data_IF_075658709338
#
_entry.id   IF_075658709338
#
_cell.length_a   1.000
_cell.length_b   1.000
_cell.length_c   1.000
_cell.angle_alpha   90.00
_cell.angle_beta   90.00
_cell.angle_gamma   90.00
#
_symmetry.space_group_name_H-M   'P 1'
#
loop_
_entity.id
_entity.type
_entity.pdbx_description
1 polymer ?
#
# COMPACT_ATOMS: atom_id res chain seq x y z
N UNK A 1 21.28 -1.97 15.67
CA UNK A 1 20.35 -2.01 15.06
C UNK A 1 19.40 -2.94 16.25
N UNK A 2 18.16 -2.76 16.22
CA UNK A 2 17.31 -3.10 17.13
C UNK A 2 16.28 -3.25 16.05
N UNK A 3 15.85 -4.61 16.01
CA UNK A 3 15.13 -5.33 15.45
C UNK A 3 13.45 -5.35 16.00
N UNK A 4 12.41 -4.21 15.57
CA UNK A 4 11.32 -4.30 16.35
C UNK A 4 10.82 -5.29 15.75
N UNK A 5 10.72 -6.11 16.50
CA UNK A 5 9.35 -7.39 15.51
C UNK A 5 7.93 -6.76 15.76
N UNK A 6 7.31 -7.03 14.50
CA UNK A 6 5.81 -6.37 14.68
C UNK A 6 5.21 -7.50 15.70
N UNK A 7 3.94 -6.95 16.56
CA UNK A 7 3.39 -8.08 17.48
C UNK A 7 2.41 -8.25 16.95
N UNK A 8 1.90 -8.99 16.71
CA UNK A 8 0.64 -9.75 16.57
C UNK A 8 -0.26 -9.31 17.65
N UNK A 9 -1.61 -9.26 17.09
CA UNK A 9 -3.00 -9.01 18.31
C UNK A 9 -2.76 -9.89 19.46
N UNK A 10 -2.54 -11.53 18.61
CA UNK A 10 -2.40 -12.26 19.76
C UNK A 10 -1.06 -11.96 21.18
N UNK A 11 -0.66 -11.21 20.52
CA UNK A 11 0.69 -10.87 21.76
C UNK A 11 0.27 -10.13 22.90
N UNK A 12 -0.65 -8.79 22.01
CA UNK A 12 -1.23 -7.84 23.44
C UNK A 12 -1.94 -8.44 24.41
N UNK A 13 -3.10 -9.43 24.35
CA UNK A 13 -3.70 -10.00 25.41
C UNK A 13 -3.26 -11.34 25.95
N UNK A 14 -1.72 -11.66 25.31
CA UNK A 14 -0.92 -12.51 25.91
C UNK A 14 0.40 -11.81 26.48
N UNK A 15 0.51 -10.67 26.54
CA UNK A 15 1.24 -9.71 27.22
C UNK A 15 0.81 -8.79 28.67
N UNK A 16 -0.23 -8.72 28.02
CA UNK A 16 -1.50 -8.31 29.31
C UNK A 16 -1.76 -9.54 30.17
N UNK A 17 -2.08 -10.52 29.44
CA UNK A 17 -2.34 -12.05 30.60
C UNK A 17 -1.29 -12.53 31.03
N UNK A 18 0.44 -12.54 31.01
CA UNK A 18 1.19 -12.60 30.78
C UNK A 18 1.25 -11.73 32.29
N UNK A 19 1.21 -10.13 32.15
CA UNK A 19 2.00 -9.18 32.80
C UNK A 19 0.62 -9.46 34.58
N UNK A 20 -0.68 -9.62 34.20
CA UNK A 20 -1.92 -10.00 34.99
C UNK A 20 -1.04 -11.37 35.79
N UNK A 21 -1.02 -12.58 35.05
CA UNK A 21 -0.20 -13.75 35.35
C UNK A 21 0.97 -13.42 36.58
N UNK A 22 1.46 -12.65 36.26
CA UNK A 22 2.49 -12.65 37.06
C UNK A 22 2.74 -11.73 38.49
N UNK A 23 1.81 -10.25 38.09
CA UNK A 23 1.30 -9.97 39.40
C UNK A 23 0.17 -11.12 40.03
N UNK A 24 -0.79 -11.37 39.58
CA UNK A 24 -1.41 -12.45 40.11
C UNK A 24 -0.57 -13.81 40.80
N UNK A 25 0.19 -13.81 40.41
CA UNK A 25 1.29 -15.07 40.98
C UNK A 25 2.15 -14.53 42.21
N UNK A 26 2.16 -13.28 42.63
CA UNK A 26 3.03 -12.61 43.48
C UNK A 26 2.22 -12.44 44.47
N UNK A 27 1.24 -11.47 44.24
CA UNK A 27 -0.32 -10.80 45.42
C UNK A 27 -1.59 -11.73 44.91
N UNK A 28 -1.84 -11.85 45.86
CA UNK A 28 -3.55 -12.17 46.08
C UNK A 28 -4.54 -11.07 46.07
N UNK A 29 -4.40 -11.41 45.00
CA UNK A 29 -5.81 -10.15 44.14
C UNK A 29 -6.69 -10.84 43.28
N UNK A 30 -7.75 -9.93 43.17
CA UNK A 30 -8.60 -10.20 41.94
C UNK A 30 -8.59 -9.17 40.35
N UNK A 31 -8.89 -9.89 39.59
CA UNK A 31 -8.87 -9.06 38.42
C UNK A 31 -10.18 -9.20 37.96
N UNK A 32 -10.42 -8.28 37.18
CA UNK A 32 -11.62 -7.59 36.00
C UNK A 32 -11.49 -7.58 35.03
N UNK A 33 -11.27 -7.85 33.52
CA UNK A 33 -11.07 -7.06 32.26
C UNK A 33 -12.73 -6.56 31.50
N UNK A 34 -12.70 -5.33 31.65
CA UNK A 34 -14.02 -5.20 30.68
C UNK A 34 -13.97 -5.25 29.43
N UNK A 35 -14.96 -5.24 28.70
CA UNK A 35 -14.90 -5.06 27.39
C UNK A 35 -14.70 -3.66 26.72
N UNK A 36 -13.97 -3.63 25.81
CA UNK A 36 -13.65 -2.14 25.09
C UNK A 36 -14.40 -1.34 25.12
N UNK A 37 -14.34 0.03 25.02
CA UNK A 37 -15.40 0.95 25.36
C UNK A 37 -15.44 1.66 23.64
N UNK A 38 -16.00 2.30 23.38
CA UNK A 38 -16.68 2.88 22.24
C UNK A 38 -15.00 3.69 21.00
N UNK A 39 -14.10 3.95 22.15
CA UNK A 39 -13.31 5.19 21.89
C UNK A 39 -11.90 3.64 21.46
N UNK A 40 -12.27 2.26 21.90
CA UNK A 40 -11.47 1.42 22.20
C UNK A 40 -10.27 0.86 22.77
N UNK A 41 -10.59 1.64 24.40
CA UNK A 41 -10.07 1.31 25.44
C UNK A 41 -10.77 -0.21 26.24
N UNK A 42 -9.68 -0.58 27.23
CA UNK A 42 -10.45 -1.89 28.28
C UNK A 42 -9.71 -0.85 29.47
N UNK A 43 -10.12 -1.33 30.48
CA UNK A 43 -10.09 -1.15 31.80
C UNK A 43 -9.85 -2.47 32.35
N UNK A 44 -8.74 -2.75 32.87
CA UNK A 44 -8.04 -3.69 34.29
C UNK A 44 -8.54 -3.28 35.10
N UNK A 45 -9.00 -3.85 35.71
CA UNK A 45 -9.43 -3.61 37.51
C UNK A 45 -9.13 -4.80 38.16
N UNK A 46 -7.37 -4.10 38.87
CA UNK A 46 -7.46 -5.12 40.21
C UNK A 46 -8.10 -4.72 41.20
N UNK A 47 -8.43 -5.96 42.30
CA UNK A 47 -9.22 -5.33 43.34
C UNK A 47 -8.31 -6.34 44.61
N UNK A 48 -7.61 -5.16 45.60
CA UNK A 48 -6.41 -5.72 46.59
C UNK A 48 -7.15 -5.74 47.75
N UNK A 49 -6.60 -6.95 48.17
CA UNK A 49 -7.38 -7.31 49.81
C UNK A 49 -6.40 -7.05 50.81
N UNK A 50 -5.53 -6.24 50.86
CA UNK A 50 -4.00 -6.18 51.68
C UNK A 50 -3.45 -4.97 51.39
N UNK A 51 -3.21 -4.17 52.23
CA UNK A 51 -2.02 -2.87 51.98
C UNK A 51 -0.33 -3.04 52.09
N UNK A 52 -0.41 -4.29 52.84
CA UNK A 52 1.11 -4.46 52.32
C UNK A 52 1.68 -5.00 51.30
N UNK A 53 0.81 -5.07 49.94
CA UNK A 53 1.44 -5.17 48.79
C UNK A 53 0.86 -4.17 47.61
N UNK A 54 0.23 -2.85 48.12
CA UNK A 54 0.29 -1.95 47.30
C UNK A 54 1.10 -0.80 46.84
N UNK A 55 2.42 -0.67 47.62
CA UNK A 55 3.19 0.57 47.48
C UNK A 55 4.43 -0.47 46.39
N UNK A 56 3.82 -1.81 46.01
CA UNK A 56 4.90 -3.10 45.39
C UNK A 56 4.27 -3.05 44.56
N UNK A 57 3.02 -2.93 44.26
CA UNK A 57 2.17 -3.08 43.33
C UNK A 57 1.53 -2.08 42.25
N UNK A 58 1.68 -0.95 42.86
CA UNK A 58 1.65 0.57 42.24
C UNK A 58 3.25 0.64 41.42
N UNK A 59 4.29 0.36 42.30
CA UNK A 59 5.39 0.51 41.75
C UNK A 59 5.97 -0.91 40.36
N UNK A 60 5.31 -1.53 40.64
CA UNK A 60 5.44 -2.36 39.23
C UNK A 60 4.50 -2.03 38.51
N UNK A 61 3.41 -1.40 38.78
CA UNK A 61 2.44 -1.34 37.44
C UNK A 61 3.06 0.14 36.80
N UNK A 62 3.42 0.81 37.44
CA UNK A 62 4.35 2.23 37.51
C UNK A 62 5.31 1.97 36.44
N UNK A 63 6.35 1.26 36.61
CA UNK A 63 7.75 0.32 35.69
C UNK A 63 7.19 -0.07 34.65
N UNK A 64 5.84 -0.94 34.27
CA UNK A 64 5.13 -0.85 33.23
C UNK A 64 4.61 -0.21 32.72
N UNK A 65 3.93 0.93 32.83
CA UNK A 65 3.59 1.82 32.55
C UNK A 65 4.86 2.84 31.54
N UNK A 66 6.12 2.70 32.43
CA UNK A 66 7.23 3.57 31.47
C UNK A 66 7.76 2.50 30.61
N UNK A 67 7.38 1.17 30.37
CA UNK A 67 7.97 0.60 29.56
C UNK A 67 7.37 -0.07 28.43
N UNK A 68 5.60 -0.04 28.60
CA UNK A 68 4.73 -0.09 27.82
C UNK A 68 4.00 0.90 27.61
N UNK A 69 3.93 1.45 25.77
CA UNK A 69 3.16 2.70 26.19
C UNK A 69 1.14 2.48 25.80
N UNK A 70 1.54 1.51 26.46
CA UNK A 70 -0.15 0.88 26.13
C UNK A 70 -1.26 1.37 26.91
N UNK A 71 -0.33 1.59 28.36
CA UNK A 71 -1.55 2.10 29.57
C UNK A 71 -1.86 3.32 29.47
N UNK A 72 -2.64 4.06 28.99
CA UNK A 72 -2.97 5.42 29.05
C UNK A 72 -3.07 5.89 30.52
N UNK A 73 -3.58 5.82 31.26
CA UNK A 73 -4.45 6.06 32.43
C UNK A 73 -4.10 4.97 33.99
N UNK A 74 -3.81 4.98 35.10
CA UNK A 74 -3.88 4.64 36.36
C UNK A 74 -4.77 5.23 36.95
N UNK A 75 -6.08 4.63 37.45
CA UNK A 75 -6.60 5.39 38.39
C UNK A 75 -7.00 4.24 39.75
N UNK A 76 -7.15 4.94 40.84
CA UNK A 76 -7.39 4.11 42.05
C UNK A 76 -8.75 4.44 42.71
N UNK A 77 -9.48 3.78 42.81
CA UNK A 77 -10.77 4.03 43.63
C UNK A 77 -10.81 2.84 45.36
N UNK A 78 -11.30 3.63 45.68
CA UNK A 78 -12.09 2.86 47.51
C UNK A 78 -13.70 3.06 47.39
N UNK A 79 -14.19 1.84 47.82
CA UNK A 79 -15.55 2.18 48.08
C UNK A 79 -16.38 2.62 46.34
N UNK A 80 -15.58 2.66 45.13
CA UNK A 80 -16.31 3.40 44.19
C UNK A 80 -15.84 4.90 43.78
N UNK A 81 -15.33 5.79 44.93
CA UNK A 81 -14.85 6.84 44.47
C UNK A 81 -13.55 7.25 44.04
N UNK A 82 -12.67 7.74 43.54
CA UNK A 82 -11.66 7.46 42.70
C UNK A 82 -10.79 8.76 44.05
N UNK A 83 -9.62 7.94 44.31
CA UNK A 83 -9.01 8.41 45.49
C UNK A 83 -7.58 9.13 44.91
N UNK A 84 -6.77 9.85 45.64
CA UNK A 84 -5.42 10.20 45.23
C UNK A 84 -4.32 9.22 45.87
N UNK A 85 -3.45 8.43 45.25
CA UNK A 85 -2.38 7.77 45.84
C UNK A 85 -1.94 8.15 46.81
N UNK A 86 -1.28 9.65 47.51
CA UNK A 86 -1.12 9.89 48.69
C UNK A 86 -2.21 10.49 49.93
N UNK A 87 -3.48 9.74 49.69
CA UNK A 87 -4.44 9.56 50.71
C UNK A 87 -4.98 8.28 50.48
N UNK A 88 -4.40 7.50 50.66
CA UNK A 88 -4.82 5.86 50.80
C UNK A 88 -5.24 5.65 52.21
N UNK A 89 -6.52 5.53 52.27
CA UNK A 89 -6.99 4.96 53.40
C UNK A 89 -5.97 3.37 54.33
N UNK A 90 -5.91 3.75 55.36
CA UNK A 90 -5.51 2.30 56.11
C UNK A 90 -5.88 0.52 56.11
N UNK A 91 -7.29 1.02 55.04
CA UNK A 91 -8.11 -0.52 54.88
C UNK A 91 -8.14 -1.05 53.58
N UNK A 92 -8.95 -2.49 53.81
CA UNK A 92 -9.14 -3.06 52.56
C UNK A 92 -9.66 -2.63 51.40
N UNK A 93 -9.64 -3.61 50.32
CA UNK A 93 -10.40 -2.97 49.25
C UNK A 93 -10.34 -2.09 48.57
N UNK A 94 -8.93 -2.11 48.06
CA UNK A 94 -8.65 -0.93 47.25
C UNK A 94 -8.45 -1.15 45.56
N UNK A 95 -9.11 -0.63 44.52
CA UNK A 95 -9.37 -0.72 43.57
C UNK A 95 -8.28 -0.40 42.74
N UNK A 96 -7.64 -0.61 41.52
CA UNK A 96 -6.79 -0.11 40.88
C UNK A 96 -7.41 -0.69 39.66
N UNK A 97 -7.62 0.44 38.79
CA UNK A 97 -8.35 0.51 37.39
C UNK A 97 -6.87 0.58 36.18
N UNK A 98 -6.40 0.62 35.66
CA UNK A 98 -5.69 0.25 34.60
C UNK A 98 -6.14 0.43 32.90
N UNK A 99 -6.17 1.34 32.77
CA UNK A 99 -7.49 1.94 31.70
C UNK A 99 -5.82 1.98 30.19
N UNK A 100 -5.69 0.63 29.68
CA UNK A 100 -5.39 -0.19 28.08
C UNK A 100 -5.61 0.69 27.19
N UNK A 101 -4.74 1.42 25.81
CA UNK A 101 -5.32 1.67 25.00
C UNK A 101 -5.25 0.45 24.40
N UNK A 102 -6.22 -0.19 23.22
CA UNK A 102 -5.82 -1.62 22.43
C UNK A 102 -4.99 -0.64 21.34
N UNK A 103 -3.77 -1.09 21.76
CA UNK A 103 -2.16 -0.40 21.04
C UNK A 103 -2.09 0.17 20.80
N UNK A 104 -2.82 1.25 20.56
CA UNK A 104 -2.61 2.26 19.45
C UNK A 104 -3.11 1.66 18.41
N UNK A 105 -3.48 0.47 18.11
CA UNK A 105 -3.46 -0.29 16.86
C UNK A 105 -4.76 1.42 15.71
N UNK A 106 -4.38 0.82 14.76
CA UNK A 106 -5.24 2.39 14.28
C UNK A 106 -6.34 1.47 13.32
N UNK A 107 -6.54 0.55 13.39
CA UNK A 107 -7.54 -0.04 12.70
C UNK A 107 -8.15 -1.49 13.32
N UNK A 108 -9.09 -2.01 13.11
CA UNK A 108 -9.56 -3.51 13.20
C UNK A 108 -9.94 -4.02 12.43
N UNK A 109 -10.35 -5.51 11.77
CA UNK A 109 -10.89 -6.36 11.33
C UNK A 109 -12.33 -6.31 11.29
N UNK A 110 -13.18 -6.56 10.60
CA UNK A 110 -15.10 -6.18 11.08
C UNK A 110 -14.97 -8.11 10.88
N UNK A 111 -15.02 -9.29 11.39
CA UNK A 111 -15.40 -10.21 11.07
C UNK A 111 -16.67 -10.41 10.35
N UNK A 112 -17.88 -9.64 10.70
CA UNK A 112 -19.49 -9.88 10.11
C UNK A 112 -19.25 -8.98 9.00
N UNK A 113 -18.55 -8.26 8.99
CA UNK A 113 -18.79 -7.39 7.35
C UNK A 113 -17.57 -7.95 6.48
N UNK A 114 -18.31 -8.65 5.55
CA UNK A 114 -17.12 -9.34 4.47
C UNK A 114 -17.87 -9.50 3.28
N UNK A 115 -16.45 -9.63 2.23
CA UNK A 115 -16.92 -9.66 0.54
C UNK A 115 -16.35 -10.71 0.22
N UNK A 116 -17.13 -11.56 -0.50
CA UNK A 116 -16.21 -12.60 -1.25
C UNK A 116 -15.70 -12.66 -2.25
N UNK A 117 -14.79 -13.41 -2.50
CA UNK A 117 -13.84 -12.80 -3.30
C UNK A 117 -12.85 -14.38 -4.14
N UNK A 118 -13.53 -14.59 -5.42
CA UNK A 118 -12.45 -16.04 -6.09
C UNK A 118 -10.68 -15.54 -6.38
N UNK A 119 -10.17 -16.53 -6.34
CA UNK A 119 -8.54 -16.28 -6.39
C UNK A 119 -7.87 -17.54 -6.86
N UNK A 120 -7.00 -17.30 -7.48
CA UNK A 120 -6.46 -18.72 -8.28
C UNK A 120 -5.70 -19.29 -7.13
N UNK A 121 -5.21 -20.90 -7.01
CA UNK A 121 -4.35 -20.79 -5.97
C UNK A 121 -3.52 -22.03 -6.84
N UNK A 122 -2.79 -22.52 -6.81
CA UNK A 122 -1.44 -23.17 -7.50
C UNK A 122 -1.61 -24.62 -6.20
N UNK A 123 -2.18 -26.09 -6.73
CA UNK A 123 -2.02 -26.62 -5.72
C UNK A 123 -0.73 -27.58 -5.90
N UNK A 124 0.03 -27.55 -4.56
CA UNK A 124 1.15 -27.77 -4.86
C UNK A 124 1.41 -29.17 -5.20
N UNK A 125 0.66 -30.21 -5.15
CA UNK A 125 0.55 -31.73 -5.18
C UNK A 125 0.89 -32.19 -6.92
N UNK A 126 -0.36 -31.02 -7.68
CA UNK A 126 -0.10 -31.41 -8.89
C UNK A 126 0.10 -30.68 -9.87
N UNK A 127 0.19 -29.54 -9.49
CA UNK A 127 0.74 -28.20 -10.24
C UNK A 127 -0.71 -27.87 -11.08
N UNK A 128 -2.17 -28.17 -10.62
CA UNK A 128 -3.57 -27.58 -11.24
C UNK A 128 -3.48 -26.31 -10.81
N UNK A 129 -4.31 -25.43 -11.18
CA UNK A 129 -4.63 -24.14 -10.89
C UNK A 129 -6.08 -24.80 -10.25
N UNK A 130 -6.44 -24.34 -8.55
CA UNK A 130 -7.49 -24.25 -8.68
C UNK A 130 -8.54 -23.06 -8.16
N UNK A 131 -9.71 -23.05 -8.15
CA UNK A 131 -10.51 -21.21 -8.18
C UNK A 131 -11.00 -21.79 -6.62
N UNK A 132 -10.40 -20.51 -5.74
CA UNK A 132 -10.97 -20.38 -4.42
C UNK A 132 -11.47 -19.44 -4.22
N UNK A 133 -12.51 -19.82 -3.13
CA UNK A 133 -13.20 -18.61 -2.71
C UNK A 133 -12.68 -17.89 -1.47
N UNK A 134 -12.33 -16.64 -0.88
CA UNK A 134 -11.69 -16.49 0.17
C UNK A 134 -12.77 -15.31 0.72
N UNK A 135 -12.42 -14.93 1.95
CA UNK A 135 -13.19 -13.67 2.44
C UNK A 135 -12.43 -12.32 2.55
N UNK A 136 -12.63 -11.03 2.19
CA UNK A 136 -12.02 -10.17 2.17
C UNK A 136 -12.95 -9.42 3.19
N UNK A 137 -12.49 -8.82 4.54
CA UNK A 137 -13.09 -8.32 5.63
C UNK A 137 -12.93 -6.93 5.42
N UNK A 138 -13.85 -6.30 5.97
CA UNK A 138 -14.32 -4.69 5.89
C UNK A 138 -12.99 -4.32 6.87
N UNK A 139 -12.05 -2.96 6.98
CA UNK A 139 -11.64 -2.46 8.61
C UNK A 139 -11.97 -1.24 8.72
N UNK A 140 -12.54 -0.83 10.17
CA UNK A 140 -12.81 0.06 10.89
C UNK A 140 -11.65 0.98 11.67
N UNK A 141 -11.55 2.25 11.51
CA UNK A 141 -10.47 2.56 12.20
C UNK A 141 -10.91 2.62 13.83
N UNK A 142 -9.84 2.46 14.53
CA UNK A 142 -9.95 2.80 16.01
C UNK A 142 -9.47 3.81 16.38
N UNK A 143 -8.85 4.82 15.83
CA UNK A 143 -8.46 5.88 16.16
C UNK A 143 -8.50 7.47 14.96
N UNK A 144 -8.42 8.52 15.49
CA UNK A 144 -8.22 9.67 14.38
C UNK A 144 -6.64 9.66 13.94
N UNK A 145 -6.54 9.72 12.67
CA UNK A 145 -5.53 10.12 12.17
C UNK A 145 -5.30 11.02 11.39
N UNK A 146 -4.12 11.79 10.59
CA UNK A 146 -4.05 12.23 9.64
C UNK A 146 -3.67 11.59 8.29
N UNK A 147 -5.12 11.83 6.62
CA UNK A 147 -4.44 11.33 5.63
C UNK A 147 -2.95 11.82 5.15
N UNK A 148 -2.18 10.97 4.44
CA UNK A 148 -0.94 11.62 3.77
C UNK A 148 -2.01 12.23 2.67
N UNK A 149 -0.99 13.51 2.49
CA UNK A 149 -0.91 14.13 1.07
C UNK A 149 -2.04 15.59 1.00
N UNK A 150 -1.57 16.77 2.81
CA UNK A 150 -1.70 17.91 2.15
C UNK A 150 -2.85 18.77 2.60
N UNK A 151 -3.91 18.03 1.99
CA UNK A 151 -5.46 18.94 2.34
C UNK A 151 -5.80 18.27 3.28
N UNK A 152 -5.45 18.07 4.65
CA UNK A 152 -6.01 17.93 5.89
C UNK A 152 -7.32 16.64 5.32
N UNK A 153 -7.23 15.71 4.66
CA UNK A 153 -8.21 14.77 5.04
C UNK A 153 -7.72 13.64 6.19
N UNK A 154 -8.66 13.67 7.20
CA UNK A 154 -8.96 12.81 8.24
C UNK A 154 -9.33 11.89 8.31
N UNK A 155 -8.67 10.72 8.88
CA UNK A 155 -9.78 9.58 9.21
C UNK A 155 -10.03 9.58 10.50
N UNK A 156 -11.56 9.40 10.88
CA UNK A 156 -11.49 9.71 12.21
C UNK A 156 -12.31 8.20 12.44
N UNK A 157 -12.38 8.23 14.24
CA UNK A 157 -12.34 6.92 15.03
C UNK A 157 -13.83 6.42 14.71
N UNK A 158 -14.01 4.85 14.09
CA UNK A 158 -15.54 4.19 13.49
C UNK A 158 -15.44 4.56 12.00
N UNK A 159 -14.67 5.18 11.11
CA UNK A 159 -14.74 5.48 9.98
C UNK A 159 -14.11 4.37 9.55
N UNK A 160 -15.05 3.74 8.42
CA UNK A 160 -15.04 2.08 7.50
C UNK A 160 -14.20 2.37 6.16
N UNK A 161 -13.54 1.99 6.18
CA UNK A 161 -12.05 1.74 5.47
C UNK A 161 -12.19 0.41 4.06
N UNK A 162 -11.52 0.21 3.02
CA UNK A 162 -11.83 -0.74 2.14
C UNK A 162 -11.85 -2.52 2.40
N UNK A 163 -10.88 -3.64 2.11
CA UNK A 163 -11.12 -4.40 2.53
C UNK A 163 -9.56 -5.26 2.25
N UNK A 164 -9.28 -6.02 3.81
CA UNK A 164 -8.54 -7.23 3.30
C UNK A 164 -9.01 -8.54 3.78
N UNK A 165 -7.10 -9.39 3.36
CA UNK A 165 -7.47 -10.63 3.59
C UNK A 165 -7.26 -11.04 5.19
N UNK A 166 -6.63 -10.73 5.46
CA UNK A 166 -5.55 -10.54 6.60
C UNK A 166 -5.21 -9.19 7.51
N UNK A 167 -4.79 -9.22 8.43
CA UNK A 167 -4.83 -7.60 9.19
C UNK A 167 -3.35 -7.90 8.94
N UNK A 168 -2.37 -8.18 8.29
CA UNK A 168 -0.53 -8.07 7.94
C UNK A 168 -0.37 -7.07 6.09
N UNK A 169 -1.76 -7.61 5.14
CA UNK A 169 -2.66 -6.76 4.51
C UNK A 169 -2.16 -5.60 4.80
N UNK A 170 -2.58 -4.42 5.61
CA UNK A 170 -2.37 -3.18 5.88
C UNK A 170 -1.85 -2.53 7.27
N UNK A 171 -0.35 -2.51 7.21
CA UNK A 171 0.43 -1.79 8.54
C UNK A 171 -0.54 -0.99 8.99
N UNK A 172 -0.29 -1.36 10.68
CA UNK A 172 -0.94 -0.48 11.49
C UNK A 172 0.25 0.91 12.09
N UNK A 173 0.98 0.75 11.70
CA UNK A 173 1.81 1.92 11.68
C UNK A 173 1.91 2.54 10.53
N UNK A 174 2.53 4.10 10.72
CA UNK A 174 2.03 5.59 10.23
C UNK A 174 0.94 5.33 9.43
N UNK A 175 0.17 6.18 8.71
CA UNK A 175 -1.08 6.85 8.20
C UNK A 175 -1.66 6.37 6.86
N UNK A 176 -1.16 4.91 6.93
CA UNK A 176 -1.68 3.89 5.34
C UNK A 176 -3.12 4.05 5.58
N UNK A 177 -4.01 3.92 4.42
CA UNK A 177 -5.51 3.88 4.83
C UNK A 177 -6.17 3.22 3.19
N UNK A 178 -6.79 2.38 3.56
CA UNK A 178 -7.83 1.61 2.64
C UNK A 178 -9.11 2.24 2.52
N UNK A 179 -9.54 3.03 1.29
CA UNK A 179 -10.61 3.65 1.15
C UNK A 179 -11.99 2.96 -0.12
N UNK A 180 -13.14 3.24 0.27
CA UNK A 180 -13.84 3.02 -0.39
C UNK A 180 -13.85 1.33 -0.50
N UNK A 181 -13.73 1.15 -2.07
CA UNK A 181 -13.58 -0.79 -2.08
C UNK A 181 -12.58 -0.75 -2.48
N UNK A 182 -11.28 -0.43 -2.19
CA UNK A 182 -9.62 -0.70 -2.31
C UNK A 182 -9.95 -2.51 -1.79
N UNK A 183 -9.16 -3.08 -2.06
CA UNK A 183 -9.09 -4.53 -1.63
C UNK A 183 -7.82 -4.70 -1.65
N UNK A 184 -6.69 -5.64 -0.69
CA UNK A 184 -5.44 -6.03 -0.74
C UNK A 184 -5.52 -7.68 0.22
N UNK A 185 -5.03 -8.47 -1.05
CA UNK A 185 -5.31 -9.96 -0.31
C UNK A 185 -4.20 -10.56 -1.24
N UNK A 186 -3.90 -11.83 -0.84
CA UNK A 186 -2.73 -12.73 -1.41
C UNK A 186 -1.42 -12.14 -1.17
N UNK A 187 -1.50 -11.84 -0.14
CA UNK A 187 0.30 -11.40 0.31
C UNK A 187 0.69 -10.29 0.14
N UNK A 188 -0.27 -9.21 -0.72
CA UNK A 188 -0.22 -7.92 -0.71
C UNK A 188 -0.14 -6.99 0.29
N UNK A 189 0.35 -5.85 0.71
CA UNK A 189 0.68 -5.18 1.53
C UNK A 189 0.73 -3.35 0.90
N UNK A 190 0.24 -2.71 2.31
CA UNK A 190 0.24 -1.28 1.86
C UNK A 190 0.70 -0.59 3.26
N UNK A 191 1.90 0.01 3.43
CA UNK A 191 2.21 0.54 4.35
C UNK A 191 2.83 2.38 4.67
N UNK A 192 3.73 2.58 5.51
CA UNK A 192 4.30 3.73 5.97
C UNK A 192 2.69 4.46 5.86
N UNK A 193 2.92 5.42 4.68
CA UNK A 193 1.50 7.10 4.73
C UNK A 193 1.14 6.58 3.51
N UNK A 194 1.24 5.37 2.81
CA UNK A 194 0.26 5.37 1.41
C UNK A 194 -1.14 5.04 1.24
N UNK A 195 -1.73 5.46 0.48
CA UNK A 195 -3.39 5.57 0.39
C UNK A 195 -3.87 4.65 -0.83
N UNK A 196 -4.73 4.07 -0.48
CA UNK A 196 -5.51 3.46 -1.65
C UNK A 196 -7.02 3.75 -1.41
N UNK A 197 -7.17 3.82 -3.04
CA UNK A 197 -8.87 4.36 -3.20
C UNK A 197 -9.53 3.30 -4.04
N UNK A 198 -11.05 3.90 -4.43
CA UNK A 198 -12.06 3.32 -5.03
C UNK A 198 -11.95 1.94 -5.00
N UNK A 199 -11.34 1.41 -6.50
CA UNK A 199 -11.82 -0.12 -6.70
C UNK A 199 -10.51 -0.77 -7.02
N UNK A 200 -9.46 -0.31 -6.36
CA UNK A 200 -8.02 -0.41 -6.62
C UNK A 200 -7.95 -2.21 -6.09
N UNK A 201 -6.86 -3.03 -6.10
CA UNK A 201 -6.66 -4.29 -5.83
C UNK A 201 -5.06 -4.39 -5.90
N UNK A 202 -4.79 -4.60 -4.53
CA UNK A 202 -3.39 -5.00 -4.10
C UNK A 202 -2.75 -6.37 -4.18
N UNK A 203 -2.10 -7.16 -5.00
CA UNK A 203 -2.31 -9.12 -4.59
C UNK A 203 -0.58 -9.43 -5.16
N UNK A 204 -0.58 -10.72 -4.98
CA UNK A 204 0.38 -11.66 -5.02
C UNK A 204 1.68 -11.12 -4.22
N UNK A 205 1.88 -10.46 -3.09
CA UNK A 205 3.00 -10.16 -2.65
C UNK A 205 3.53 -8.80 -3.22
N UNK A 206 2.41 -8.11 -3.70
CA UNK A 206 3.25 -6.50 -4.28
C UNK A 206 2.58 -5.35 -2.79
N UNK A 207 3.46 -4.22 -3.08
CA UNK A 207 3.82 -3.48 -1.86
C UNK A 207 3.35 -2.21 -2.55
N UNK A 208 2.54 -1.35 -1.79
CA UNK A 208 2.67 0.04 -1.82
C UNK A 208 2.84 0.73 -0.66
N UNK A 209 3.47 1.37 -1.01
CA UNK A 209 4.13 2.13 0.48
C UNK A 209 4.85 3.90 0.39
N UNK A 210 5.40 4.14 1.25
CA UNK A 210 5.87 5.42 1.27
C UNK A 210 4.67 6.56 1.71
N UNK A 211 4.76 7.53 0.38
CA UNK A 211 3.45 8.77 0.61
C UNK A 211 2.99 8.21 -0.77
N UNK A 212 3.38 7.06 -1.22
CA UNK A 212 2.25 6.72 -2.68
C UNK A 212 0.27 6.91 -2.47
N UNK A 213 -0.11 7.00 -3.64
CA UNK A 213 -1.43 7.45 -3.57
C UNK A 213 -2.31 6.29 -5.05
N UNK A 214 -2.47 5.42 -4.62
CA UNK A 214 -3.50 4.86 -5.86
C UNK A 214 -4.79 4.64 -5.82
N UNK A 215 -5.50 4.94 -7.13
CA UNK A 215 -6.60 5.50 -6.86
C UNK A 215 -7.30 5.28 -8.86
N UNK A 216 -8.82 4.29 -8.53
CA UNK A 216 -9.58 4.36 -9.80
C UNK A 216 -9.61 2.57 -10.07
N UNK A 217 -9.17 2.40 -11.08
CA UNK A 217 -9.13 0.88 -11.04
C UNK A 217 -7.84 0.36 -11.28
N UNK A 218 -6.81 0.31 -10.36
CA UNK A 218 -5.52 -0.19 -10.14
C UNK A 218 -5.68 -1.38 -10.38
N UNK A 219 -4.63 -2.03 -10.44
CA UNK A 219 -3.89 -3.73 -10.49
C UNK A 219 -2.42 -3.59 -10.22
N UNK A 220 -2.17 -3.42 -8.85
CA UNK A 220 -0.76 -3.95 -8.49
C UNK A 220 -0.59 -5.37 -8.27
N UNK A 221 0.16 -6.09 -8.94
CA UNK A 221 0.34 -7.45 -8.44
C UNK A 221 1.32 -8.14 -9.07
N UNK A 222 1.77 -9.45 -8.40
CA UNK A 222 2.75 -10.13 -9.55
C UNK A 222 4.26 -9.06 -8.73
N UNK A 223 4.27 -9.27 -7.28
CA UNK A 223 5.27 -8.70 -7.01
C UNK A 223 6.27 -7.32 -7.03
N UNK A 224 4.81 -6.18 -7.61
CA UNK A 224 5.38 -5.42 -7.79
C UNK A 224 5.39 -4.39 -6.54
N UNK A 225 5.87 -3.15 -6.78
CA UNK A 225 6.43 -2.00 -5.94
C UNK A 225 6.09 -0.91 -5.94
N UNK A 226 5.18 -0.07 -5.46
CA UNK A 226 4.94 1.07 -5.23
C UNK A 226 5.42 1.86 -4.69
N UNK A 227 6.36 3.08 -4.63
CA UNK A 227 6.73 4.14 -3.74
C UNK A 227 6.91 5.59 -3.76
N UNK A 228 6.08 6.19 -3.20
CA UNK A 228 6.25 7.83 -2.81
C UNK A 228 5.70 8.10 -4.47
N UNK A 229 5.02 7.30 -5.27
CA UNK A 229 4.40 7.76 -6.39
C UNK A 229 3.02 7.81 -6.84
N UNK A 230 2.61 8.61 -7.88
CA UNK A 230 0.52 8.17 -7.71
C UNK A 230 0.61 7.75 -8.98
N UNK A 231 -0.99 6.74 -8.72
CA UNK A 231 -1.56 6.02 -10.03
C UNK A 231 -2.84 6.41 -10.36
N UNK A 232 -3.66 7.25 -10.93
CA UNK A 232 -4.81 7.09 -10.98
C UNK A 232 -5.40 6.61 -12.44
N UNK A 233 -6.84 6.17 -12.28
CA UNK A 233 -7.71 5.36 -13.60
C UNK A 233 -7.33 3.82 -13.59
N UNK A 234 -7.10 3.74 -15.19
CA UNK A 234 -6.78 2.18 -15.21
C UNK A 234 -5.67 1.32 -15.08
N UNK A 235 -4.47 1.79 -14.07
CA UNK A 235 -2.95 1.06 -14.24
C UNK A 235 -2.95 0.10 -13.58
N UNK A 236 -2.08 -0.86 -14.23
CA UNK A 236 -1.69 -1.94 -14.32
C UNK A 236 -0.42 -2.34 -14.23
N UNK A 237 0.16 -2.29 -12.60
CA UNK A 237 1.94 -2.74 -12.35
C UNK A 237 1.70 -4.25 -12.49
N UNK A 238 2.78 -4.95 -12.87
CA UNK A 238 2.65 -6.45 -12.68
C UNK A 238 4.24 -6.39 -13.25
N UNK A 239 4.63 -8.40 -13.20
CA UNK A 239 5.68 -8.96 -13.54
C UNK A 239 7.27 -7.90 -12.49
N UNK A 240 6.80 -7.86 -11.66
CA UNK A 240 8.16 -7.41 -10.75
C UNK A 240 8.57 -5.71 -10.66
N UNK A 241 7.05 -5.01 -11.52
CA UNK A 241 7.74 -4.09 -11.51
C UNK A 241 7.81 -3.35 -10.45
N UNK A 242 8.65 -1.82 -10.47
CA UNK A 242 8.83 -0.81 -9.35
C UNK A 242 8.22 0.39 -10.48
N UNK A 243 7.57 1.26 -9.56
CA UNK A 243 7.02 2.71 -9.61
C UNK A 243 7.64 3.60 -8.43
N UNK A 244 8.31 4.28 -8.71
CA UNK A 244 9.24 5.26 -7.53
C UNK A 244 9.19 6.65 -7.50
N UNK A 245 9.83 7.01 -6.64
CA UNK A 245 11.01 8.39 -6.61
C UNK A 245 9.76 9.80 -7.68
N UNK A 246 8.19 9.33 -7.04
CA UNK A 246 7.64 10.81 -7.52
C UNK A 246 6.59 10.54 -9.11
N UNK A 247 6.77 8.97 -9.44
CA UNK A 247 6.33 8.86 -10.83
C UNK A 247 4.51 9.12 -10.75
N UNK A 248 4.23 9.80 -11.65
CA UNK A 248 2.82 9.88 -12.08
C UNK A 248 2.59 9.31 -13.36
N UNK A 249 1.41 8.13 -12.67
CA UNK A 249 0.45 7.46 -13.61
C UNK A 249 -0.74 7.61 -13.91
N UNK A 250 -1.11 8.46 -14.99
CA UNK A 250 -2.78 8.63 -15.33
C UNK A 250 -3.35 8.35 -16.49
N UNK A 251 -4.09 7.89 -16.77
CA UNK A 251 -4.90 6.87 -17.60
C UNK A 251 -5.60 5.33 -17.93
N UNK A 252 -4.71 4.89 -18.99
CA UNK A 252 -4.96 3.32 -19.30
C UNK A 252 -3.21 2.85 -19.41
N UNK A 253 -2.54 2.84 -18.22
CA UNK A 253 -1.35 2.45 -17.95
C UNK A 253 -1.16 1.06 -17.95
N UNK A 254 -0.03 0.58 -18.65
CA UNK A 254 0.58 -0.69 -18.32
C UNK A 254 1.60 -0.52 -17.72
N UNK A 255 2.01 -1.20 -16.87
CA UNK A 255 3.82 -1.17 -16.20
C UNK A 255 4.32 -3.04 -16.46
N UNK A 256 4.95 -3.34 -17.02
CA UNK A 256 5.26 -4.91 -16.86
C UNK A 256 7.13 -5.02 -17.20
N UNK A 257 7.00 -5.50 -16.19
CA UNK A 257 8.68 -6.21 -16.32
C UNK A 257 9.75 -5.22 -16.16
N UNK A 258 9.03 -3.70 -15.36
CA UNK A 258 10.37 -2.79 -15.69
C UNK A 258 9.95 -1.86 -14.11
N UNK A 259 11.18 -0.99 -14.51
CA UNK A 259 11.54 -0.08 -13.43
C UNK A 259 10.82 1.55 -13.94
N UNK A 260 10.26 2.18 -13.05
CA UNK A 260 9.41 3.45 -13.73
C UNK A 260 10.08 4.55 -12.47
N UNK A 261 10.79 5.74 -12.66
CA UNK A 261 10.84 6.36 -11.89
C UNK A 261 10.95 7.83 -11.87
N UNK A 262 11.91 8.71 -11.21
CA UNK A 262 12.48 9.86 -10.73
C UNK A 262 11.68 10.66 -11.92
N UNK A 263 10.46 11.10 -11.51
CA UNK A 263 9.33 12.04 -11.77
C UNK A 263 8.72 11.98 -13.10
N UNK A 264 8.36 10.58 -13.82
CA UNK A 264 7.92 10.25 -14.90
C UNK A 264 6.71 10.79 -14.76
N UNK A 265 6.44 11.28 -16.19
CA UNK A 265 4.96 11.57 -15.85
C UNK A 265 4.20 10.77 -17.57
N UNK A 266 3.16 9.78 -16.88
CA UNK A 266 2.74 9.04 -18.32
C UNK A 266 1.44 9.52 -18.35
N UNK A 267 0.91 10.07 -19.51
CA UNK A 267 -0.59 10.58 -19.15
C UNK A 267 -1.38 9.82 -20.71
N UNK A 268 -2.60 8.99 -20.34
CA UNK A 268 -3.09 8.30 -21.43
C UNK A 268 -3.51 7.09 -21.60
N UNK A 269 -2.72 6.79 -22.77
CA UNK A 269 -3.00 5.27 -23.11
C UNK A 269 -1.19 4.56 -23.15
N UNK A 270 -0.58 4.40 -22.34
CA UNK A 270 0.91 4.00 -22.23
C UNK A 270 0.96 2.24 -21.73
N UNK A 271 1.84 1.31 -22.50
CA UNK A 271 2.48 0.61 -21.96
C UNK A 271 3.84 0.50 -21.94
N UNK A 272 4.35 0.57 -20.70
CA UNK A 272 6.12 0.15 -20.37
C UNK A 272 6.30 -0.98 -20.38
N UNK A 273 7.08 -2.09 -20.94
CA UNK A 273 7.73 -2.95 -20.82
C UNK A 273 9.05 -3.49 -20.95
N UNK A 274 9.61 -4.44 -20.06
CA UNK A 274 10.75 -4.68 -19.82
C UNK A 274 12.02 -3.77 -20.26
N UNK A 275 11.25 -2.43 -19.50
CA UNK A 275 12.34 -0.83 -19.61
C UNK A 275 12.42 -0.31 -18.48
N UNK A 276 14.01 0.23 -17.94
CA UNK A 276 14.08 0.89 -17.09
C UNK A 276 13.56 2.81 -17.48
N UNK A 277 13.05 3.32 -17.14
CA UNK A 277 13.31 4.85 -16.89
C UNK A 277 13.69 5.34 -15.74
N UNK A 278 14.68 5.96 -15.94
CA UNK A 278 15.69 6.48 -14.80
C UNK A 278 15.97 7.91 -14.72
N UNK A 279 15.20 8.53 -16.25
CA UNK A 279 15.21 9.99 -16.02
C UNK A 279 13.43 10.73 -15.82
N UNK A 280 13.33 12.14 -15.69
CA UNK A 280 12.08 12.71 -15.44
C UNK A 280 11.80 12.41 -17.16
N UNK A 281 10.93 11.59 -17.54
CA UNK A 281 10.31 11.74 -18.91
C UNK A 281 8.55 11.97 -18.77
N UNK A 282 8.80 13.26 -19.45
CA UNK A 282 6.72 13.07 -19.86
C UNK A 282 6.50 12.66 -21.09
N UNK A 283 5.26 11.62 -21.13
CA UNK A 283 4.53 11.34 -22.17
C UNK A 283 3.03 11.24 -22.53
N UNK A 284 2.46 12.02 -23.19
CA UNK A 284 1.10 11.86 -23.21
C UNK A 284 0.99 11.48 -24.58
N UNK A 285 -0.47 10.52 -24.37
CA UNK A 285 -1.13 10.00 -25.73
C UNK A 285 -1.39 8.61 -25.51
N UNK A 286 -1.30 7.57 -27.08
CA UNK A 286 -1.51 6.25 -26.96
C UNK A 286 0.19 5.47 -27.82
N UNK A 287 1.06 5.33 -26.64
CA UNK A 287 2.47 4.76 -26.58
C UNK A 287 2.80 3.39 -26.48
N UNK A 288 3.64 3.01 -26.88
CA UNK A 288 4.36 1.26 -26.22
C UNK A 288 5.55 1.92 -26.18
N UNK A 289 6.14 1.56 -25.13
CA UNK A 289 7.65 1.91 -24.36
C UNK A 289 8.88 0.51 -24.25
N UNK A 290 9.65 -0.22 -24.59
CA UNK A 290 9.67 -0.77 -24.37
C UNK A 290 11.56 -1.37 -24.96
N UNK A 291 12.31 -0.09 -24.48
CA UNK A 291 13.24 0.37 -23.96
C UNK A 291 14.02 1.09 -22.92
N UNK A 292 15.02 1.41 -22.55
CA UNK A 292 15.52 1.90 -21.49
C UNK A 292 15.57 3.40 -21.63
N UNK A 293 15.22 4.15 -20.96
CA UNK A 293 15.73 5.75 -20.79
C UNK A 293 16.39 6.08 -19.60
N UNK A 294 17.65 7.00 -19.89
CA UNK A 294 18.34 7.11 -18.92
C UNK A 294 18.61 8.63 -19.00
N UNK A 295 17.69 9.92 -19.81
CA UNK A 295 18.12 10.45 -20.49
C UNK A 295 16.66 11.64 -20.14
N UNK A 296 16.53 12.59 -19.84
CA UNK A 296 15.10 13.34 -20.22
C UNK A 296 14.66 13.52 -21.52
N UNK A 297 15.89 13.98 -21.79
CA UNK A 297 15.37 14.40 -23.14
C UNK A 297 15.38 13.46 -24.54
N UNK A 298 15.57 11.92 -24.08
CA UNK A 298 16.19 11.34 -24.95
C UNK A 298 15.52 10.94 -26.06
N UNK A 299 14.25 10.30 -25.28
CA UNK A 299 12.93 10.23 -26.26
C UNK A 299 12.10 11.54 -26.84
N UNK A 300 10.80 10.94 -28.15
CA UNK A 300 10.06 11.80 -28.56
C UNK A 300 8.91 10.66 -29.01
N UNK A 301 7.59 11.12 -28.44
CA UNK A 301 6.39 10.44 -29.35
C UNK A 301 6.24 10.89 -30.52
N UNK A 302 6.18 10.25 -31.48
CA UNK A 302 5.13 10.21 -32.85
C UNK A 302 3.92 10.06 -33.10
N UNK A 303 3.06 11.05 -33.22
CA UNK A 303 1.46 10.20 -33.02
C UNK A 303 1.40 10.35 -34.86
N UNK A 304 1.25 8.80 -35.27
CA UNK A 304 0.94 8.33 -36.63
C UNK A 304 -0.30 8.11 -37.05
N UNK A 305 -1.24 8.57 -36.14
CA UNK A 305 -2.62 8.52 -36.58
C UNK A 305 -3.23 9.64 -37.66
N UNK A 306 -3.15 9.11 -38.93
CA UNK A 306 -3.99 9.79 -39.88
C UNK A 306 -5.28 10.11 -39.45
N UNK A 307 -5.87 11.44 -40.32
CA UNK A 307 -6.52 12.50 -40.12
C UNK A 307 -7.28 11.73 -41.22
N UNK A 308 -8.62 10.95 -40.32
CA UNK A 308 -10.03 10.02 -41.31
C UNK A 308 -10.25 9.02 -40.73
N UNK A 309 -9.88 8.91 -39.48
CA UNK A 309 -10.76 8.03 -38.52
C UNK A 309 -11.03 6.30 -38.64
N UNK A 310 -9.91 5.78 -39.52
CA UNK A 310 -9.87 4.22 -39.46
C UNK A 310 -8.80 3.93 -38.48
N UNK A 311 -9.27 2.98 -37.82
CA UNK A 311 -8.75 2.13 -36.63
C UNK A 311 -7.53 1.57 -36.98
N UNK A 312 -6.38 2.11 -37.16
CA UNK A 312 -5.20 1.15 -37.47
C UNK A 312 -4.42 0.69 -35.87
N UNK A 313 -4.06 -0.35 -36.81
CA UNK A 313 -3.41 -1.67 -36.11
C UNK A 313 -2.29 -1.54 -34.83
N UNK A 314 -1.68 -0.07 -35.71
CA UNK A 314 0.23 0.05 -35.22
C UNK A 314 -0.35 1.65 -34.26
N UNK A 315 0.10 1.26 -33.18
CA UNK A 315 -0.20 2.63 -31.50
C UNK A 315 1.07 3.60 -32.35
N UNK A 316 1.07 4.46 -31.81
CA UNK A 316 2.18 5.86 -31.89
C UNK A 316 3.45 5.32 -31.58
N UNK A 317 4.41 5.98 -31.93
CA UNK A 317 5.49 5.51 -32.38
C UNK A 317 6.66 6.06 -31.04
N UNK A 318 7.45 5.62 -30.51
CA UNK A 318 8.39 6.11 -29.34
C UNK A 318 10.27 6.17 -30.20
N UNK A 319 10.46 7.07 -30.21
CA UNK A 319 12.15 7.40 -30.97
C UNK A 319 12.95 7.78 -29.65
N UNK A 320 13.84 7.02 -29.78
CA UNK A 320 15.40 7.76 -29.31
C UNK A 320 15.76 8.91 -29.75
N UNK A 321 16.13 9.99 -29.03
CA UNK A 321 16.88 11.16 -29.71
C UNK A 321 18.60 10.90 -30.00
N UNK A 322 19.20 9.68 -28.75
CA UNK A 322 19.81 9.52 -28.74
C UNK A 322 21.03 8.35 -29.55
N UNK A 323 19.98 7.52 -30.41
CA UNK A 323 20.70 6.22 -30.84
C UNK A 323 19.47 6.34 -31.57
N UNK A 324 19.79 5.39 -32.81
CA UNK A 324 18.27 4.82 -33.74
C UNK A 324 17.46 3.82 -33.12
N UNK A 325 17.06 3.99 -32.47
CA UNK A 325 15.80 3.37 -31.59
C UNK A 325 14.79 3.58 -31.52
N UNK A 326 14.26 2.73 -31.63
CA UNK A 326 12.40 3.05 -32.19
C UNK A 326 11.33 1.74 -31.56
N UNK A 327 10.02 2.25 -31.04
CA UNK A 327 9.35 1.31 -30.10
C UNK A 327 7.78 1.70 -30.62
N UNK A 328 6.64 0.62 -31.02
CA UNK A 328 5.66 0.19 -31.50
C UNK A 328 5.12 -0.76 -31.04
N UNK A 329 3.75 -0.74 -30.63
CA UNK A 329 2.91 -2.08 -30.22
C UNK A 329 4.10 -3.10 -29.41
N UNK A 330 4.49 -4.05 -30.18
CA UNK A 330 5.41 -5.23 -29.52
C UNK A 330 6.71 -5.31 -30.40
N UNK A 331 7.01 -3.79 -31.25
CA UNK A 331 8.15 -4.18 -31.89
C UNK A 331 9.18 -3.07 -31.35
N UNK A 332 10.12 -3.32 -31.46
CA UNK A 332 11.41 -2.50 -30.90
C UNK A 332 12.64 -2.95 -31.67
N UNK A 333 13.31 -2.09 -32.50
CA UNK A 333 14.06 -2.18 -33.59
C UNK A 333 14.83 -0.60 -33.84
N UNK A 334 15.61 -0.59 -34.74
CA UNK A 334 16.43 0.45 -35.97
C UNK A 334 15.19 0.91 -36.97
N UNK A 335 15.09 2.08 -37.04
CA UNK A 335 14.13 3.17 -37.85
C UNK A 335 14.31 1.94 -39.38
N UNK A 336 15.04 1.28 -39.90
CA UNK A 336 15.15 0.33 -40.91
C UNK A 336 13.54 -0.75 -40.60
N UNK A 337 14.35 -1.24 -39.71
CA UNK A 337 13.59 -2.28 -39.04
C UNK A 337 12.26 -1.87 -39.02
N UNK A 338 11.82 -0.60 -38.25
CA UNK A 338 10.63 -0.31 -38.52
C UNK A 338 10.18 -0.35 -39.75
N UNK A 339 10.57 0.25 -40.55
CA UNK A 339 10.44 0.43 -41.99
C UNK A 339 9.64 -1.10 -42.53
N UNK A 340 10.25 -2.03 -42.29
CA UNK A 340 10.10 -3.19 -42.84
C UNK A 340 9.06 -3.93 -41.94
N UNK A 341 8.87 -3.61 -40.88
CA UNK A 341 7.96 -4.25 -39.59
C UNK A 341 6.23 -3.89 -40.11
N UNK A 342 5.81 -2.44 -40.42
CA UNK A 342 5.21 -1.53 -41.17
C UNK A 342 4.74 -2.18 -42.43
N UNK A 343 5.65 -2.60 -43.61
CA UNK A 343 5.18 -2.71 -44.57
C UNK A 343 4.68 -4.16 -45.11
N UNK A 344 4.40 -4.90 -43.76
CA UNK A 344 3.60 -6.36 -44.41
C UNK A 344 1.80 -5.71 -43.76
N UNK A 345 2.01 -4.85 -42.79
CA UNK A 345 0.49 -4.82 -42.17
C UNK A 345 0.02 -3.48 -42.95
N UNK A 346 0.58 -2.57 -43.63
CA UNK A 346 -0.06 -1.37 -44.24
C UNK A 346 -0.23 -0.68 -45.14
N UNK A 347 -0.90 0.32 -45.84
CA UNK A 347 -1.02 0.79 -46.93
C UNK A 347 0.27 1.57 -47.06
N UNK A 348 0.13 1.62 -48.62
CA UNK A 348 1.85 2.47 -49.23
C UNK A 348 2.12 3.75 -48.68
N UNK A 349 0.77 4.92 -48.22
CA UNK A 349 0.91 5.93 -48.05
C UNK A 349 1.63 6.23 -46.23
N UNK A 350 0.97 5.06 -45.93
CA UNK A 350 1.57 5.07 -44.16
C UNK A 350 2.83 4.65 -44.11
N UNK A 351 3.30 3.78 -45.14
CA UNK A 351 4.91 3.17 -44.96
C UNK A 351 5.73 4.88 -45.37
N UNK A 352 4.92 5.36 -46.55
CA UNK A 352 6.03 6.48 -46.60
C UNK A 352 5.92 7.74 -45.89
N UNK A 353 4.76 7.73 -44.89
CA UNK A 353 4.42 8.61 -44.07
C UNK A 353 5.67 8.28 -42.48
N UNK A 354 5.96 7.13 -42.09
CA UNK A 354 6.83 6.39 -41.05
C UNK A 354 8.24 6.45 -41.78
N UNK A 355 8.49 6.41 -43.23
CA UNK A 355 9.46 6.80 -43.24
C UNK A 355 10.08 8.05 -43.58
N UNK A 356 9.70 8.80 -44.03
CA UNK A 356 9.64 10.41 -43.75
C UNK A 356 9.99 10.49 -42.26
N UNK A 357 8.92 10.39 -41.01
CA UNK A 357 9.51 10.41 -40.06
C UNK A 357 10.94 10.12 -39.33
N UNK A 358 10.82 8.61 -39.95
CA UNK A 358 12.70 8.28 -39.70
C UNK A 358 13.51 9.04 -40.31
N UNK A 359 13.23 9.24 -41.73
CA UNK A 359 14.70 10.02 -42.29
C UNK A 359 14.55 11.08 -41.44
N UNK A 360 13.31 12.11 -41.02
CA UNK A 360 13.46 13.67 -40.71
C UNK A 360 14.20 13.23 -38.92
N UNK A 361 13.96 12.42 -38.22
CA UNK A 361 14.36 11.75 -37.03
C UNK A 361 15.89 11.67 -37.05
N UNK A 362 16.24 10.87 -38.02
CA UNK A 362 17.69 10.68 -37.39
C UNK A 362 18.93 11.82 -38.75
N UNK A 363 18.28 12.10 -39.22
CA UNK A 363 18.87 13.51 -39.94
C UNK A 363 19.09 14.71 -38.92
N UNK A 364 17.27 14.92 -38.05
CA UNK A 364 17.92 16.03 -37.45
C UNK A 364 18.01 15.84 -35.98
N UNK A 365 18.86 14.67 -35.44
CA UNK A 365 19.21 14.01 -33.84
C UNK A 365 20.43 13.86 -34.39
N UNK A 366 21.31 13.58 -35.93
CA UNK A 366 22.16 13.27 -36.42
C UNK A 366 23.24 11.68 -36.26
N UNK A 367 21.29 11.28 -36.48
CA UNK A 367 21.76 9.63 -35.49
C UNK A 367 22.54 9.14 -37.00
N UNK A 368 23.13 8.16 -36.69
CA UNK A 368 24.01 6.69 -37.94
C UNK A 368 23.05 5.97 -37.99
N UNK A 369 22.21 5.27 -38.97
CA UNK A 369 21.10 4.72 -39.19
C UNK A 369 21.94 3.33 -39.17
N UNK A 370 21.11 2.46 -38.68
CA UNK A 370 22.53 1.07 -39.07
C UNK A 370 21.79 0.47 -39.76
#
# INVERSE_FOLDING_TARGET
>A
MAHSSARSPNNFFNNVKIFVGELLKKYHFTHDISEADKEGYYNVTYSIGSIEDYEEVYKEIAEFKQSDSDINSISFSYNGEEISFDTIPEKKDITITCRFNQHGKKYQILEDDFIKVHTFKSCISDGEMSIVEIKLYRIQALKTFTKPGGCNPVVHVGELGGYVEVEDNLSQDGNCWLFDKARVKDGGKVLDDAIVYDKCLVSKNSIIRGRSVVGGHCFVTNQSVIIDSRLEGNVIVNGHSTVHSGAYLYGEIGVDQSDVGNLVNLIGRISVKKSRITAPLELSGDYELNFDVSDPHSVIGYNVGMPGGRLFAIKNIVASKVEDKWSTGDFVGTGAELIDFIRDSDDEQRINYVRSIVEHHLNFFKLKGN
#
